data_IF_306679686993
#
_entry.id   IF_306679686993
#
_cell.length_a   1.000
_cell.length_b   1.000
_cell.length_c   1.000
_cell.angle_alpha   90.00
_cell.angle_beta   90.00
_cell.angle_gamma   90.00
#
_symmetry.space_group_name_H-M   'P 1'
#
loop_
_entity.id
_entity.type
_entity.pdbx_description
1 polymer ?
#
# COMPACT_ATOMS: atom_id res chain seq x y z
N UNK A 1 1.69 2.31 -31.09
CA UNK A 1 3.02 2.15 -31.01
C UNK A 1 3.27 0.22 -30.58
N UNK A 2 4.33 0.11 -30.77
CA UNK A 2 4.95 -1.34 -30.54
C UNK A 2 4.18 -1.38 -28.85
N UNK A 3 3.82 -3.06 -28.50
CA UNK A 3 3.72 -2.97 -26.96
C UNK A 3 4.73 -3.48 -26.08
N UNK A 4 4.66 -2.80 -25.57
CA UNK A 4 6.03 -3.07 -24.29
C UNK A 4 6.20 -4.20 -23.16
N UNK A 5 6.84 -4.70 -22.76
CA UNK A 5 6.90 -5.61 -21.92
C UNK A 5 6.42 -4.85 -19.98
N UNK A 6 5.59 -5.63 -19.50
CA UNK A 6 4.88 -5.20 -18.34
C UNK A 6 6.15 -3.97 -17.46
N UNK A 7 7.36 -4.68 -16.95
CA UNK A 7 7.89 -4.54 -16.01
C UNK A 7 8.73 -2.71 -17.15
N UNK A 8 9.00 -3.11 -18.03
CA UNK A 8 9.94 -1.12 -19.27
C UNK A 8 8.30 -0.68 -19.21
N UNK A 9 7.54 -0.83 -19.54
CA UNK A 9 6.04 -0.13 -19.40
C UNK A 9 6.14 0.50 -18.29
N UNK A 10 6.27 0.11 -16.79
CA UNK A 10 6.13 0.48 -15.47
C UNK A 10 7.53 1.29 -15.32
N UNK A 11 8.47 1.10 -15.85
CA UNK A 11 10.10 1.65 -15.61
C UNK A 11 10.10 3.27 -16.61
N UNK A 12 8.96 3.17 -18.17
CA UNK A 12 9.08 4.39 -18.51
C UNK A 12 8.16 5.26 -18.01
N UNK A 13 6.39 4.65 -17.25
CA UNK A 13 5.77 5.54 -17.14
C UNK A 13 6.40 6.41 -15.59
N UNK A 14 7.39 5.61 -14.93
CA UNK A 14 7.92 6.61 -13.79
C UNK A 14 9.10 7.32 -14.50
N UNK A 15 9.82 7.01 -15.37
CA UNK A 15 10.39 8.25 -15.92
C UNK A 15 9.96 9.42 -17.05
N UNK A 16 8.17 9.47 -16.94
CA UNK A 16 7.16 10.23 -17.88
C UNK A 16 7.82 10.16 -19.28
N UNK A 17 8.10 9.01 -20.08
CA UNK A 17 8.80 8.63 -21.25
C UNK A 17 7.45 7.84 -21.62
N UNK A 18 7.03 8.37 -23.23
CA UNK A 18 6.05 7.46 -24.27
C UNK A 18 5.69 6.00 -23.93
N UNK A 19 4.61 5.86 -23.40
CA UNK A 19 4.34 3.97 -23.16
C UNK A 19 3.31 4.15 -24.11
N UNK A 20 2.94 2.56 -24.51
CA UNK A 20 1.43 1.97 -25.19
C UNK A 20 0.20 2.09 -24.46
N UNK A 21 0.39 1.70 -23.02
CA UNK A 21 -0.44 2.02 -22.75
C UNK A 21 -0.21 2.46 -20.96
N UNK A 22 -1.29 3.01 -20.04
CA UNK A 22 -1.37 3.09 -18.64
C UNK A 22 -0.59 1.67 -18.04
N UNK A 23 0.04 1.87 -17.13
CA UNK A 23 0.52 0.23 -16.10
C UNK A 23 -0.47 0.63 -14.78
N UNK A 24 -0.76 -0.54 -15.14
CA UNK A 24 -1.64 -1.44 -13.58
C UNK A 24 -1.11 -1.91 -12.84
N UNK A 25 -1.68 -1.69 -11.27
CA UNK A 25 -1.61 -2.38 -10.52
C UNK A 25 -2.59 -2.50 -9.35
N UNK A 26 -3.24 -3.77 -9.62
CA UNK A 26 -4.59 -3.96 -9.07
C UNK A 26 -3.92 -4.72 -7.49
N UNK A 27 -4.10 -4.52 -5.86
CA UNK A 27 -4.29 -4.25 -5.02
C UNK A 27 -5.92 -5.79 -4.41
N UNK A 28 -5.26 -6.58 -3.99
CA UNK A 28 -6.86 -6.81 -3.00
C UNK A 28 -6.93 -7.36 -1.52
N UNK A 29 -7.80 -7.47 -0.91
CA UNK A 29 -7.70 -7.99 0.33
C UNK A 29 -7.87 -9.61 0.05
N UNK A 30 -7.73 -10.68 0.69
CA UNK A 30 -7.17 -11.81 1.05
C UNK A 30 -8.99 -12.27 0.35
N UNK A 31 -10.27 -12.03 1.01
CA UNK A 31 -11.21 -12.08 0.73
C UNK A 31 -11.98 -11.97 -0.54
N UNK A 32 -11.45 -10.84 -1.06
CA UNK A 32 -11.60 -10.21 -2.30
C UNK A 32 -10.83 -11.25 -3.43
N UNK A 33 -9.75 -11.05 -2.79
CA UNK A 33 -8.71 -12.34 -4.27
C UNK A 33 -9.69 -13.53 -4.23
N UNK A 34 -9.48 -14.37 -3.07
CA UNK A 34 -9.95 -15.56 -3.24
C UNK A 34 -11.57 -15.93 -3.78
N UNK A 35 -12.23 -14.40 -3.54
CA UNK A 35 -13.57 -14.38 -4.16
C UNK A 35 -13.34 -14.34 -5.91
N UNK A 36 -12.51 -13.96 -6.28
CA UNK A 36 -12.56 -13.60 -7.87
C UNK A 36 -11.26 -14.86 -8.15
N UNK A 37 -10.65 -15.19 -7.72
CA UNK A 37 -9.57 -16.59 -7.99
C UNK A 37 -10.48 -17.65 -8.52
N UNK A 38 -11.54 -17.69 -7.62
CA UNK A 38 -12.79 -18.98 -7.95
C UNK A 38 -13.02 -18.89 -9.61
N UNK A 39 -13.01 -17.47 -10.20
CA UNK A 39 -13.78 -17.12 -11.36
C UNK A 39 -13.07 -17.88 -12.36
N UNK A 40 -11.70 -17.76 -12.01
CA UNK A 40 -10.61 -18.22 -13.26
C UNK A 40 -9.97 -19.65 -12.96
N UNK A 41 -10.73 -20.06 -11.59
CA UNK A 41 -10.04 -21.35 -11.14
C UNK A 41 -8.76 -21.49 -10.61
N UNK A 42 -8.27 -20.50 -10.26
CA UNK A 42 -6.95 -20.29 -9.45
C UNK A 42 -7.36 -20.88 -7.74
N UNK A 43 -6.51 -21.78 -7.59
CA UNK A 43 -6.42 -22.49 -6.12
C UNK A 43 -5.90 -21.21 -5.02
N UNK A 44 -4.64 -21.21 -5.85
CA UNK A 44 -3.41 -20.60 -4.91
C UNK A 44 -3.74 -18.73 -5.52
N UNK A 45 -4.76 -18.16 -3.99
CA UNK A 45 -4.79 -16.71 -3.77
C UNK A 45 -4.50 -16.20 -2.43
N UNK A 46 -3.22 -16.49 -2.01
CA UNK A 46 -2.52 -16.40 -0.67
C UNK A 46 -2.19 -14.74 -1.07
N UNK A 47 -2.19 -14.19 0.15
CA UNK A 47 -1.88 -12.73 0.18
C UNK A 47 -0.74 -12.57 1.86
N UNK A 48 -0.10 -11.04 1.84
CA UNK A 48 1.08 -11.13 2.52
C UNK A 48 2.26 -12.21 2.55
N UNK A 49 2.63 -12.98 3.66
CA UNK A 49 3.77 -13.71 3.64
C UNK A 49 3.79 -14.80 2.68
N UNK A 50 2.41 -14.97 1.98
CA UNK A 50 2.38 -16.20 1.03
C UNK A 50 1.89 -15.60 -0.01
N UNK A 51 1.99 -14.83 -0.46
CA UNK A 51 1.62 -13.87 -1.41
C UNK A 51 1.93 -14.55 -3.39
N UNK A 52 0.80 -14.53 -3.79
CA UNK A 52 0.97 -15.46 -5.07
C UNK A 52 0.70 -14.58 -6.52
N UNK A 53 1.23 -14.27 -7.18
CA UNK A 53 0.79 -13.16 -8.06
C UNK A 53 -0.03 -13.56 -9.16
N UNK A 54 -0.64 -14.98 -9.59
CA UNK A 54 -1.29 -15.08 -10.49
C UNK A 54 -2.21 -14.54 -11.18
N UNK A 55 -3.26 -14.09 -9.71
CA UNK A 55 -4.80 -13.34 -10.23
C UNK A 55 -4.28 -12.29 -10.59
N UNK A 56 -3.44 -11.61 -10.00
CA UNK A 56 -2.94 -10.11 -10.43
C UNK A 56 -2.48 -9.75 -11.73
N UNK A 57 -1.73 -10.78 -12.22
CA UNK A 57 -0.86 -10.85 -13.44
C UNK A 57 -1.86 -11.29 -14.59
N UNK A 58 -3.13 -12.27 -14.54
CA UNK A 58 -3.66 -12.63 -15.34
C UNK A 58 -4.98 -11.54 -15.11
N UNK A 59 -5.19 -10.53 -14.66
CA UNK A 59 -5.85 -9.23 -14.32
C UNK A 59 -4.81 -8.05 -15.01
N UNK A 60 -3.86 -8.67 -15.71
CA UNK A 60 -3.03 -7.73 -16.41
C UNK A 60 -2.19 -6.43 -15.56
N UNK A 61 -2.18 -6.77 -14.23
CA UNK A 61 -0.88 -5.93 -13.15
C UNK A 61 0.31 -6.11 -14.52
N UNK A 62 1.14 -4.99 -14.02
CA UNK A 62 2.36 -4.74 -15.00
C UNK A 62 3.55 -4.68 -13.59
N UNK A 63 3.28 -4.78 -12.36
CA UNK A 63 4.21 -4.98 -11.50
C UNK A 63 3.42 -6.21 -9.91
N UNK A 64 4.18 -6.67 -9.50
CA UNK A 64 3.93 -7.71 -8.30
C UNK A 64 4.35 -6.71 -7.60
N UNK A 65 3.44 -7.30 -6.29
CA UNK A 65 4.11 -5.98 -4.94
C UNK A 65 4.08 -6.98 -3.63
N UNK A 66 5.03 -7.33 -2.99
CA UNK A 66 5.32 -7.99 -2.39
C UNK A 66 5.00 -7.26 -0.84
N UNK A 67 4.58 -7.65 -0.06
CA UNK A 67 4.48 -7.16 1.95
C UNK A 67 5.26 -7.41 2.86
N UNK A 68 6.20 -6.62 2.97
CA UNK A 68 6.85 -6.99 4.64
C UNK A 68 6.58 -6.24 5.23
N UNK A 69 7.18 -6.18 6.62
CA UNK A 69 7.03 -5.22 8.04
C UNK A 69 5.94 -5.61 9.05
N UNK A 70 5.79 -4.07 10.04
CA UNK A 70 4.83 -4.44 10.87
C UNK A 70 3.58 -4.97 10.59
N UNK A 71 3.26 -4.17 9.43
CA UNK A 71 1.70 -4.18 9.20
C UNK A 71 1.65 -6.19 8.15
N UNK A 72 2.34 -6.79 7.16
CA UNK A 72 2.36 -7.46 6.46
C UNK A 72 1.55 -8.76 7.45
N UNK A 73 2.32 -8.72 8.65
CA UNK A 73 2.44 -10.32 9.19
C UNK A 73 0.90 -10.19 10.35
N UNK A 74 0.88 -9.07 10.80
CA UNK A 74 -0.62 -8.94 11.53
C UNK A 74 -1.77 -9.14 10.44
N UNK A 75 -2.08 -8.44 9.42
CA UNK A 75 -2.95 -8.14 8.60
C UNK A 75 -2.97 -9.22 7.82
N UNK A 76 -2.03 -10.44 7.59
CA UNK A 76 -3.06 -11.56 6.96
C UNK A 76 -2.53 -13.19 7.89
N UNK A 77 -2.23 -12.63 8.87
CA UNK A 77 -2.35 -13.76 10.21
C UNK A 77 -3.91 -14.71 10.31
N UNK A 78 -4.07 -15.56 10.52
CA UNK A 78 -4.89 -16.18 11.07
C UNK A 78 -5.39 -16.15 12.47
N UNK A 79 -5.90 -14.88 13.10
CA UNK A 79 -6.09 -15.30 14.74
C UNK A 79 -7.23 -15.93 14.72
N UNK A 80 -7.51 -16.67 16.10
CA UNK A 80 -9.09 -16.89 16.24
C UNK A 80 -9.49 -15.83 17.31
N UNK A 81 -11.41 -16.01 17.27
CA UNK A 81 -11.75 -15.23 18.29
C UNK A 81 -11.34 -15.84 19.23
N UNK A 82 -11.06 -14.14 20.50
CA UNK A 82 -10.50 -14.94 21.56
C UNK A 82 -9.07 -14.74 22.33
N UNK A 83 -8.51 -15.42 20.83
CA UNK A 83 -6.89 -15.28 21.05
C UNK A 83 -5.80 -14.29 20.92
N UNK A 84 -5.22 -13.73 21.36
CA UNK A 84 -4.24 -12.26 21.25
C UNK A 84 -2.63 -13.28 20.72
N UNK A 85 -2.10 -13.09 19.31
CA UNK A 85 -1.16 -13.33 18.76
C UNK A 85 -0.24 -12.19 19.00
N UNK A 86 1.20 -12.91 19.28
CA UNK A 86 2.31 -11.72 19.63
C UNK A 86 3.34 -11.32 17.95
N UNK A 87 3.26 -10.52 18.00
CA UNK A 87 4.10 -10.19 16.74
C UNK A 87 5.75 -10.30 16.95
N UNK A 88 6.34 -10.56 15.77
CA UNK A 88 8.56 -10.63 16.19
C UNK A 88 8.38 -8.77 16.95
N UNK A 89 7.92 -7.89 16.79
CA UNK A 89 7.77 -6.58 16.97
C UNK A 89 7.48 -6.53 18.52
N UNK A 90 6.70 -7.45 19.27
CA UNK A 90 6.12 -7.66 20.53
C UNK A 90 4.75 -6.98 20.91
N UNK A 91 4.33 -6.80 19.63
CA UNK A 91 2.71 -6.28 19.48
C UNK A 91 2.10 -7.29 19.32
N UNK A 92 0.92 -7.36 20.60
CA UNK A 92 0.19 -8.18 20.55
C UNK A 92 -1.20 -7.70 19.35
N UNK A 93 -1.86 -8.61 18.73
CA UNK A 93 -2.93 -8.72 17.77
C UNK A 93 -3.71 -9.61 18.28
N UNK A 94 -5.57 -8.93 18.38
CA UNK A 94 -6.53 -9.94 18.07
C UNK A 94 -7.41 -9.28 17.35
N UNK A 95 -8.59 -10.31 16.92
CA UNK A 95 -10.16 -10.21 16.53
C UNK A 95 -10.71 -8.55 16.76
N UNK A 96 -10.93 -7.59 16.08
CA UNK A 96 -11.85 -6.25 16.35
C UNK A 96 -12.84 -6.96 15.69
N UNK A 97 -14.29 -6.22 16.44
CA UNK A 97 -15.55 -6.08 15.49
C UNK A 97 -16.02 -8.13 15.55
N UNK A 98 -15.98 -9.06 16.14
CA UNK A 98 -15.91 -10.52 16.29
C UNK A 98 -16.32 -10.30 18.24
N UNK A 99 -15.74 -9.82 19.05
CA UNK A 99 -15.57 -10.42 20.36
C UNK A 99 -16.92 -9.94 20.90
N UNK A 100 -17.83 -11.11 20.98
CA UNK A 100 -19.32 -11.91 21.34
C UNK A 100 -20.22 -12.05 20.61
N UNK A 101 -19.51 -12.49 18.75
CA UNK A 101 -20.41 -12.67 17.84
C UNK A 101 -20.83 -14.08 18.13
N UNK A 102 -21.77 -15.16 17.69
CA UNK A 102 -22.26 -16.66 17.56
C UNK A 102 -21.58 -16.76 16.43
N UNK A 103 -21.82 -18.27 16.41
CA UNK A 103 -21.15 -19.56 15.45
C UNK A 103 -22.34 -19.38 14.06
N UNK A 104 -23.72 -18.95 14.28
CA UNK A 104 -24.15 -18.49 13.74
C UNK A 104 -24.51 -17.39 12.53
N UNK A 105 -23.56 -16.05 13.19
CA UNK A 105 -23.56 -14.68 12.29
C UNK A 105 -22.03 -15.22 12.12
N UNK A 106 -21.16 -16.10 12.07
CA UNK A 106 -20.06 -16.09 11.49
C UNK A 106 -20.33 -17.16 10.03
N UNK A 107 -21.39 -18.03 10.25
CA UNK A 107 -22.17 -18.72 9.45
C UNK A 107 -22.99 -18.04 8.37
N UNK A 108 -23.68 -16.69 9.14
CA UNK A 108 -24.44 -16.05 7.99
C UNK A 108 -23.32 -15.14 7.04
N UNK A 109 -22.26 -14.16 7.98
CA UNK A 109 -21.03 -13.55 7.51
C UNK A 109 -19.79 -14.53 5.86
N UNK A 110 -20.25 -16.04 6.02
CA UNK A 110 -19.46 -16.82 5.07
C UNK A 110 -20.36 -16.87 4.05
N UNK A 111 -22.18 -16.98 3.78
CA UNK A 111 -22.64 -16.68 3.14
C UNK A 111 -22.69 -15.40 2.19
N UNK A 112 -22.35 -14.57 2.91
CA UNK A 112 -22.46 -13.34 2.08
C UNK A 112 -20.88 -12.68 1.38
N UNK A 113 -20.10 -13.79 1.25
CA UNK A 113 -19.02 -13.85 0.12
C UNK A 113 -19.44 -14.56 -0.89
N UNK A 114 -20.74 -14.84 -1.06
CA UNK A 114 -21.20 -15.66 -2.52
C UNK A 114 -21.03 -14.87 -3.12
N UNK A 115 -20.84 -15.31 -4.50
CA UNK A 115 -20.85 -15.04 -6.22
C UNK A 115 -20.97 -13.78 -6.53
N UNK A 116 -21.67 -12.84 -6.09
CA UNK A 116 -22.16 -11.81 -6.68
C UNK A 116 -22.54 -10.67 -6.17
N UNK A 117 -22.57 -10.84 -4.58
CA UNK A 117 -22.92 -9.65 -3.57
C UNK A 117 -21.77 -9.34 -2.93
N UNK A 118 -21.94 -7.84 -1.94
CA UNK A 118 -21.14 -7.33 -1.35
C UNK A 118 -21.13 -8.08 0.09
N UNK A 119 -19.74 -8.38 0.39
CA UNK A 119 -19.37 -8.99 2.08
C UNK A 119 -20.11 -7.94 2.83
N UNK A 120 -21.00 -8.15 3.80
CA UNK A 120 -21.78 -7.48 5.22
C UNK A 120 -20.56 -7.09 5.86
N UNK A 121 -20.00 -7.59 6.14
CA UNK A 121 -18.66 -7.36 7.65
C UNK A 121 -17.49 -7.89 7.49
N UNK A 122 -16.32 -7.34 7.20
CA UNK A 122 -14.93 -8.13 7.21
C UNK A 122 -14.18 -7.83 9.24
N UNK A 123 -14.18 -9.71 9.24
CA UNK A 123 -13.73 -8.89 10.81
C UNK A 123 -11.59 -8.56 10.88
N UNK A 124 -11.29 -7.95 11.18
CA UNK A 124 -10.17 -7.61 10.65
C UNK A 124 -9.04 -7.73 12.52
N UNK A 125 -7.84 -7.95 12.07
CA UNK A 125 -6.80 -8.07 13.17
C UNK A 125 -6.42 -6.57 13.67
N UNK A 126 -6.63 -6.26 15.07
CA UNK A 126 -6.25 -4.90 15.24
C UNK A 126 -4.70 -5.05 16.61
N UNK A 127 -4.35 -4.21 17.00
CA UNK A 127 -3.26 -4.45 17.95
C UNK A 127 -4.40 -4.22 19.53
N UNK A 128 -3.92 -5.30 20.14
CA UNK A 128 -4.44 -5.54 21.40
C UNK A 128 -3.36 -4.95 22.74
N UNK A 129 -1.75 -4.88 22.62
CA UNK A 129 -1.26 -4.65 22.76
C UNK A 129 0.19 -3.76 22.76
N UNK A 130 0.99 -2.91 23.09
CA UNK A 130 2.09 -2.45 22.82
C UNK A 130 3.22 -2.40 23.26
N UNK A 131 4.72 -2.51 22.48
CA UNK A 131 5.34 -3.09 23.84
C UNK A 131 6.92 -2.05 24.37
N UNK A 132 6.61 -0.60 23.76
CA UNK A 132 7.38 0.43 24.45
C UNK A 132 5.91 1.55 24.93
N UNK A 133 6.52 1.75 26.14
CA UNK A 133 5.20 2.47 27.22
C UNK A 133 6.54 3.55 27.65
N UNK A 134 7.69 3.31 27.52
CA UNK A 134 8.62 4.08 28.65
C UNK A 134 9.79 4.20 27.92
N UNK A 135 10.71 5.25 28.32
CA UNK A 135 11.89 4.96 28.02
C UNK A 135 13.03 3.96 28.39
N UNK A 136 12.15 3.55 30.03
CA UNK A 136 12.75 1.81 30.31
C UNK A 136 12.71 0.75 29.16
N UNK A 137 11.56 0.73 28.69
CA UNK A 137 10.67 -0.14 27.60
C UNK A 137 11.76 0.07 26.27
N UNK A 138 11.70 1.46 25.98
CA UNK A 138 12.93 1.43 24.91
C UNK A 138 13.82 1.18 24.67
N UNK A 139 14.59 1.21 25.98
CA UNK A 139 15.86 0.88 25.98
C UNK A 139 16.19 -0.55 26.02
N UNK A 140 15.46 -1.35 26.45
CA UNK A 140 15.53 -3.05 26.78
C UNK A 140 15.15 -3.53 25.46
N UNK A 141 13.84 -2.72 24.30
CA UNK A 141 13.51 -3.55 23.40
C UNK A 141 14.66 -4.04 22.74
N UNK A 142 14.00 -5.05 22.35
CA UNK A 142 14.73 -5.56 20.92
C UNK A 142 14.31 -5.60 19.65
N UNK A 143 14.96 -4.92 18.54
CA UNK A 143 14.18 -4.88 17.21
C UNK A 143 14.14 -6.66 16.71
N UNK A 144 13.49 -6.68 15.60
CA UNK A 144 13.40 -8.00 15.01
C UNK A 144 14.91 -8.17 14.24
N UNK A 145 15.25 -9.15 13.40
CA UNK A 145 16.10 -9.53 12.73
C UNK A 145 15.95 -8.84 11.23
N UNK A 146 16.30 -7.57 10.77
CA UNK A 146 15.94 -7.62 9.71
C UNK A 146 16.60 -8.17 8.37
N UNK A 147 17.26 -9.06 8.76
CA UNK A 147 17.56 -10.32 7.51
C UNK A 147 16.82 -11.09 7.80
N UNK A 148 15.86 -11.69 8.70
CA UNK A 148 15.42 -12.44 8.15
C UNK A 148 14.72 -13.51 7.25
N UNK A 149 15.19 -14.76 7.15
CA UNK A 149 14.86 -15.08 5.88
C UNK A 149 13.45 -15.93 5.69
N UNK A 150 12.58 -15.68 6.25
CA UNK A 150 11.25 -15.87 6.00
C UNK A 150 10.51 -14.62 5.41
N UNK A 151 11.44 -13.26 5.71
CA UNK A 151 11.27 -12.49 4.78
C UNK A 151 11.70 -11.82 3.69
N UNK A 152 12.97 -12.64 3.31
CA UNK A 152 14.08 -12.07 2.43
C UNK A 152 14.01 -13.22 1.08
N UNK A 153 13.50 -14.56 1.34
CA UNK A 153 13.51 -15.79 0.51
C UNK A 153 12.75 -15.33 -0.73
N UNK A 154 11.03 -15.47 -0.11
CA UNK A 154 9.74 -15.54 -0.93
C UNK A 154 10.30 -13.98 -1.61
N UNK A 155 10.88 -13.35 -1.42
CA UNK A 155 11.48 -11.56 -1.88
C UNK A 155 12.29 -12.16 -3.19
N UNK A 156 13.79 -13.32 -3.16
CA UNK A 156 14.24 -13.32 -4.04
C UNK A 156 13.70 -14.53 -4.74
N UNK A 157 12.93 -15.39 -4.44
CA UNK A 157 12.37 -15.87 -5.31
C UNK A 157 11.41 -15.46 -6.49
N UNK A 158 10.53 -14.21 -5.84
CA UNK A 158 9.82 -13.77 -7.27
C UNK A 158 10.96 -12.69 -8.08
N UNK A 159 11.61 -12.63 -7.56
CA UNK A 159 12.98 -11.44 -8.35
C UNK A 159 13.14 -12.72 -9.99
N UNK A 160 13.48 -14.17 -9.44
CA UNK A 160 14.16 -14.77 -9.95
C UNK A 160 13.30 -15.47 -10.82
N UNK A 161 12.09 -15.55 -10.21
CA UNK A 161 10.92 -15.91 -11.12
C UNK A 161 10.58 -14.85 -12.47
N UNK A 162 10.19 -13.76 -11.80
CA UNK A 162 9.23 -12.90 -12.63
C UNK A 162 10.32 -11.36 -12.83
N UNK A 163 11.15 -11.06 -12.70
CA UNK A 163 11.86 -9.72 -12.61
C UNK A 163 12.37 -9.73 -14.15
N UNK A 164 12.10 -10.40 -15.02
CA UNK A 164 12.65 -10.48 -16.47
C UNK A 164 11.43 -9.62 -17.40
N UNK A 165 10.12 -9.40 -16.63
CA UNK A 165 8.79 -9.15 -17.34
C UNK A 165 7.89 -8.45 -17.05
N UNK A 166 7.89 -8.57 -14.51
CA UNK A 166 7.53 -7.78 -14.69
C UNK A 166 8.11 -7.13 -13.26
N UNK A 167 7.70 -5.78 -13.46
CA UNK A 167 8.45 -4.59 -12.20
C UNK A 167 7.79 -5.41 -10.73
N UNK A 168 9.61 -5.52 -9.95
CA UNK A 168 9.05 -5.92 -9.19
C UNK A 168 9.64 -4.82 -7.17
N UNK A 169 8.28 -4.65 -7.00
CA UNK A 169 7.98 -3.99 -5.86
C UNK A 169 7.68 -4.78 -4.22
N UNK A 170 8.75 -4.06 -2.94
CA UNK A 170 8.64 -4.59 -1.88
C UNK A 170 8.31 -3.36 -1.21
N UNK A 171 7.14 -3.87 -0.55
CA UNK A 171 6.28 -2.78 0.48
C UNK A 171 6.91 -3.28 2.11
N UNK A 172 7.39 -1.79 2.38
CA UNK A 172 7.96 -2.05 3.90
C UNK A 172 6.98 -1.78 5.17
N UNK A 173 5.73 -2.43 5.32
CA UNK A 173 4.16 -1.97 5.16
C UNK A 173 4.49 -1.21 7.09
N UNK A 174 4.37 -0.08 7.39
CA UNK A 174 4.12 1.07 8.37
C UNK A 174 5.37 1.03 8.60
N UNK A 175 5.96 1.68 8.33
CA UNK A 175 7.86 2.00 8.45
C UNK A 175 8.02 3.11 9.41
N UNK A 176 7.25 4.44 9.88
CA UNK A 176 7.76 5.12 10.37
C UNK A 176 6.57 5.37 11.39
N UNK A 177 6.11 6.73 11.07
CA UNK A 177 5.05 7.66 11.93
C UNK A 177 3.79 6.48 12.48
N UNK A 178 3.39 5.28 11.62
CA UNK A 178 2.30 4.34 11.51
C UNK A 178 2.94 3.57 11.84
N UNK A 179 4.00 2.95 12.24
CA UNK A 179 4.65 2.13 12.85
C UNK A 179 4.71 2.77 14.46
N UNK A 180 5.02 3.74 14.64
CA UNK A 180 4.93 3.96 16.10
C UNK A 180 3.39 3.94 16.84
N UNK A 181 2.79 4.94 16.36
CA UNK A 181 1.10 5.06 16.49
C UNK A 181 0.57 3.83 16.56
N UNK A 182 0.33 3.16 15.82
CA UNK A 182 -0.73 2.00 15.32
C UNK A 182 -0.03 0.63 15.99
N UNK A 183 1.45 0.76 16.23
CA UNK A 183 2.06 -0.72 16.53
C UNK A 183 2.73 -0.45 17.95
N UNK A 184 3.71 0.26 17.55
CA UNK A 184 4.50 0.25 18.71
C UNK A 184 4.20 0.75 19.89
N UNK A 185 3.45 2.12 19.94
CA UNK A 185 3.21 3.29 21.19
C UNK A 185 1.80 2.66 21.55
N UNK A 186 0.75 2.96 20.74
CA UNK A 186 -0.43 2.70 20.22
C UNK A 186 -1.05 4.23 20.20
N UNK A 187 -1.97 4.57 19.46
CA UNK A 187 -2.34 5.67 19.11
C UNK A 187 -2.52 6.89 19.79
N UNK A 188 -3.29 6.37 20.81
CA UNK A 188 -3.80 7.66 21.48
C UNK A 188 -2.54 7.74 22.25
N UNK A 189 -1.65 7.23 23.14
CA UNK A 189 -0.55 7.31 24.08
C UNK A 189 0.70 8.26 22.80
N UNK A 190 0.56 7.71 21.83
CA UNK A 190 1.53 8.65 20.48
C UNK A 190 1.21 10.22 20.37
N UNK A 191 0.12 10.32 20.05
CA UNK A 191 -0.14 12.09 20.11
C UNK A 191 -0.16 12.08 21.35
N UNK A 192 -0.12 11.83 22.60
CA UNK A 192 0.19 12.59 24.09
C UNK A 192 1.64 12.48 24.18
N UNK A 193 2.48 11.89 24.19
CA UNK A 193 3.64 11.92 24.20
C UNK A 193 4.60 12.22 23.42
N UNK A 194 3.61 13.16 21.80
CA UNK A 194 5.08 13.40 20.96
C UNK A 194 4.82 14.97 22.30
N UNK A 195 3.85 15.30 22.77
CA UNK A 195 3.87 16.53 23.99
C UNK A 195 4.58 16.92 25.35
N UNK A 196 4.23 15.83 25.71
CA UNK A 196 4.67 15.00 27.45
C UNK A 196 6.47 14.41 27.31
N UNK A 197 6.56 13.93 26.63
CA UNK A 197 7.65 12.60 26.19
C UNK A 197 8.20 12.97 25.28
N UNK A 198 8.66 14.11 24.53
CA UNK A 198 8.95 14.39 23.14
C UNK A 198 9.84 13.08 22.87
N UNK A 199 11.30 13.04 23.45
CA UNK A 199 12.85 12.60 22.96
C UNK A 199 12.33 10.76 23.15
N UNK A 200 11.18 10.18 23.93
CA UNK A 200 10.42 8.59 23.77
C UNK A 200 9.78 8.81 22.29
N UNK A 201 9.20 9.43 21.92
CA UNK A 201 9.10 9.28 20.42
C UNK A 201 9.71 9.56 19.03
N UNK A 202 11.12 10.45 19.74
CA UNK A 202 12.59 10.35 18.87
C UNK A 202 13.09 8.94 18.53
N UNK A 203 13.09 9.14 20.09
CA UNK A 203 14.00 7.52 20.56
C UNK A 203 13.31 6.08 19.44
N UNK A 204 12.17 6.05 19.87
CA UNK A 204 11.13 5.39 18.90
C UNK A 204 11.08 5.45 16.97
N UNK A 205 10.89 6.73 16.67
CA UNK A 205 11.32 7.09 15.65
C UNK A 205 12.75 6.45 15.45
N UNK A 206 13.74 6.84 15.60
CA UNK A 206 15.15 6.07 15.21
C UNK A 206 15.27 5.15 15.45
N UNK A 207 14.81 4.41 16.22
CA UNK A 207 15.07 2.65 16.41
C UNK A 207 14.30 1.83 15.13
N UNK A 208 12.81 2.47 14.61
CA UNK A 208 12.26 2.20 13.51
C UNK A 208 13.03 2.35 11.94
N UNK A 209 13.65 3.73 12.64
CA UNK A 209 14.65 4.33 11.01
C UNK A 209 15.26 3.43 10.57
N UNK A 210 16.02 2.91 11.73
CA UNK A 210 17.04 1.89 11.56
C UNK A 210 16.81 0.42 11.14
N UNK A 211 16.21 -0.04 12.39
CA UNK A 211 15.78 -1.58 11.51
C UNK A 211 14.77 -1.74 9.79
N UNK A 212 14.33 -0.41 9.89
CA UNK A 212 13.66 -0.37 8.05
C UNK A 212 14.72 0.34 7.35
N UNK A 213 15.81 1.14 7.69
CA UNK A 213 16.94 0.82 6.93
C UNK A 213 17.76 -0.24 6.28
N UNK A 214 17.86 -0.99 7.37
CA UNK A 214 18.69 -1.94 7.23
C UNK A 214 17.82 -3.02 6.77
N UNK A 215 16.62 -3.45 7.32
CA UNK A 215 15.51 -4.19 6.07
C UNK A 215 15.60 -3.69 4.40
N UNK A 216 15.15 -2.67 4.28
CA UNK A 216 15.01 -1.93 2.88
C UNK A 216 16.38 -2.18 1.92
N UNK A 217 17.72 -2.01 2.41
CA UNK A 217 18.92 -2.45 2.19
C UNK A 217 19.12 -4.20 2.05
N UNK A 218 18.94 -4.72 2.45
CA UNK A 218 18.85 -6.29 2.50
C UNK A 218 17.98 -6.98 1.46
N UNK A 219 16.74 -5.87 1.37
CA UNK A 219 15.34 -5.98 -0.26
C UNK A 219 16.05 -5.49 -1.25
N UNK A 220 16.88 -4.71 -1.14
CA UNK A 220 17.05 -3.71 -1.96
C UNK A 220 18.28 -4.78 -2.58
N UNK A 221 19.75 -5.04 -2.05
CA UNK A 221 20.43 -6.27 -2.86
C UNK A 221 19.92 -7.42 -3.27
N UNK A 222 18.57 -8.02 -2.76
CA UNK A 222 18.21 -8.68 -3.84
C UNK A 222 17.73 -9.04 -5.59
N UNK A 223 17.77 -7.53 -5.65
CA UNK A 223 17.75 -6.75 -7.28
C UNK A 223 16.11 -6.22 -7.12
N UNK A 224 15.43 -6.05 -5.91
CA UNK A 224 14.07 -5.32 -6.63
C UNK A 224 14.09 -3.95 -7.51
N UNK A 225 12.65 -3.57 -7.76
CA UNK A 225 12.83 -2.05 -8.68
C UNK A 225 12.72 -1.12 -7.50
N UNK A 226 11.80 -1.45 -6.97
CA UNK A 226 10.90 -0.49 -5.83
C UNK A 226 11.01 -0.64 -4.74
N UNK A 227 11.44 -0.29 -3.36
CA UNK A 227 10.82 0.12 -2.47
C UNK A 227 9.94 1.11 -1.74
N UNK A 228 8.34 0.38 -1.45
CA UNK A 228 7.54 1.36 -0.75
C UNK A 228 7.73 1.52 0.66
N UNK A 229 7.89 2.86 1.40
CA UNK A 229 8.28 3.29 1.98
C UNK A 229 6.64 4.25 2.18
N UNK A 230 6.28 4.32 3.63
CA UNK A 230 5.66 5.49 4.36
C UNK A 230 4.48 5.18 5.20
N UNK A 231 3.82 5.84 5.28
CA UNK A 231 2.78 5.20 6.37
C UNK A 231 1.58 6.37 5.90
N UNK A 232 0.73 6.21 6.86
CA UNK A 232 -1.22 7.43 7.06
C UNK A 232 -0.49 8.16 8.07
N UNK A 233 -0.28 8.92 7.54
CA UNK A 233 -0.23 9.88 8.30
C UNK A 233 -1.33 11.23 7.39
N UNK A 234 -2.12 10.92 6.79
CA UNK A 234 -3.40 11.51 6.58
C UNK A 234 -4.66 10.83 6.87
N UNK A 235 -5.35 12.28 7.42
CA UNK A 235 -6.82 11.66 7.87
C UNK A 235 -7.83 12.09 6.12
N UNK A 236 -9.24 11.60 6.81
CA UNK A 236 -9.89 11.67 5.22
C UNK A 236 -9.87 13.36 4.76
N UNK A 237 -9.50 14.55 5.96
CA UNK A 237 -9.68 16.36 5.24
C UNK A 237 -8.52 16.60 5.90
N UNK A 238 -7.60 16.05 6.20
CA UNK A 238 -6.22 16.59 6.84
C UNK A 238 -5.20 15.71 6.97
N UNK A 239 -4.14 16.06 7.02
CA UNK A 239 -3.40 15.54 8.31
C UNK A 239 -3.49 15.10 9.51
N UNK A 240 -2.78 13.84 9.73
CA UNK A 240 -2.95 13.16 11.48
C UNK A 240 -2.16 14.27 12.69
N UNK A 241 -0.82 14.94 11.82
CA UNK A 241 -0.15 15.84 12.64
C UNK A 241 0.11 17.39 11.66
N UNK A 242 0.35 18.06 11.82
CA UNK A 242 0.82 19.62 11.43
C UNK A 242 1.78 18.98 10.31
N UNK A 243 1.95 19.62 9.20
CA UNK A 243 3.27 19.42 8.40
C UNK A 243 4.25 20.26 8.56
N UNK A 244 4.42 20.77 9.58
CA UNK A 244 5.56 21.42 10.44
C UNK A 244 6.62 20.20 11.07
N UNK A 245 5.25 19.50 12.09
CA UNK A 245 5.71 18.14 13.48
C UNK A 245 5.97 17.50 12.08
N UNK A 246 5.39 17.28 10.97
CA UNK A 246 5.86 15.88 9.71
C UNK A 246 7.13 15.65 9.49
N UNK A 247 8.18 17.13 9.12
CA UNK A 247 8.98 18.27 8.75
C UNK A 247 10.52 17.71 9.77
N UNK A 248 9.77 18.00 10.98
CA UNK A 248 10.67 18.00 12.28
C UNK A 248 10.67 16.26 12.71
N UNK A 249 9.94 15.45 12.50
CA UNK A 249 9.80 14.41 13.21
C UNK A 249 10.56 13.13 12.04
N UNK A 250 9.49 13.14 10.43
CA UNK A 250 9.47 12.18 9.91
C UNK A 250 10.37 12.47 8.62
N UNK A 251 10.50 14.20 8.00
CA UNK A 251 11.43 14.06 7.33
C UNK A 251 12.88 13.82 6.96
N UNK A 252 13.72 13.95 8.01
CA UNK A 252 14.68 14.03 8.10
C UNK A 252 15.48 12.31 8.26
N UNK A 253 14.35 11.47 8.72
CA UNK A 253 14.35 10.13 9.03
C UNK A 253 14.19 9.36 7.68
N UNK A 254 13.28 9.99 6.93
CA UNK A 254 13.13 9.19 5.70
C UNK A 254 14.40 9.87 4.68
N UNK A 255 14.88 11.49 4.60
CA UNK A 255 15.86 11.24 3.69
C UNK A 255 17.17 10.55 4.43
N UNK A 256 17.52 10.53 5.35
CA UNK A 256 18.43 9.42 6.00
C UNK A 256 18.69 8.33 5.12
N UNK A 257 17.06 7.49 5.23
CA UNK A 257 16.26 5.91 4.96
C UNK A 257 16.94 6.21 3.35
N UNK A 258 16.24 6.70 2.70
CA UNK A 258 16.28 6.72 0.98
C UNK A 258 17.65 7.10 0.44
N UNK A 259 18.29 7.87 1.10
CA UNK A 259 19.95 8.20 0.92
C UNK A 259 20.64 6.92 1.02
N UNK A 260 20.21 6.36 2.33
CA UNK A 260 20.80 4.83 1.99
C UNK A 260 20.12 4.00 1.25
N UNK A 261 19.27 3.68 1.05
CA UNK A 261 18.55 3.03 -0.47
C UNK A 261 19.88 3.01 -1.34
N UNK A 262 19.16 4.73 -1.86
CA UNK A 262 20.07 5.18 -3.23
C UNK A 262 21.45 4.66 -2.80
N UNK A 263 21.92 4.95 -2.08
CA UNK A 263 23.59 4.32 -2.24
C UNK A 263 23.75 2.69 -2.44
N UNK A 264 22.64 1.86 -1.78
CA UNK A 264 22.85 0.48 -2.05
C UNK A 264 22.28 0.20 -3.99
N UNK A 265 21.61 0.64 -3.98
CA UNK A 265 21.54 0.71 -5.66
C UNK A 265 20.82 2.50 -6.06
N UNK A 266 21.88 2.96 -7.13
CA UNK A 266 21.86 4.17 -7.54
C UNK A 266 19.99 4.24 -8.44
N UNK A 267 19.54 2.68 -8.73
CA UNK A 267 18.61 2.80 -9.76
C UNK A 267 17.51 2.46 -9.19
N UNK A 268 17.47 1.90 -8.46
CA UNK A 268 16.02 1.88 -7.37
C UNK A 268 15.50 2.67 -7.59
N UNK A 269 14.03 2.60 -7.24
CA UNK A 269 13.18 3.69 -7.76
C UNK A 269 12.55 3.50 -5.99
N UNK A 270 12.00 4.89 -5.27
CA UNK A 270 10.97 4.89 -3.55
C UNK A 270 9.88 5.39 -3.87
N UNK A 271 8.72 4.40 -3.54
CA UNK A 271 7.65 4.78 -3.52
C UNK A 271 6.92 5.57 -2.27
N UNK A 272 7.03 6.74 -1.80
CA UNK A 272 6.04 6.52 -0.29
C UNK A 272 4.47 6.70 -0.25
N UNK A 273 3.96 6.12 0.66
CA UNK A 273 2.50 5.51 0.82
C UNK A 273 1.78 6.53 1.90
N UNK A 274 0.51 7.01 1.88
CA UNK A 274 -0.26 7.37 3.08
C UNK A 274 -1.64 7.45 2.56
N UNK A 275 -2.21 6.88 3.13
CA UNK A 275 -4.24 7.14 3.04
C UNK A 275 -4.23 8.53 3.51
N UNK A 276 -5.51 8.95 3.08
CA UNK A 276 -6.23 10.11 3.83
C UNK A 276 -5.40 11.47 2.99
N UNK A 277 -5.65 12.50 3.39
CA UNK A 277 -5.14 14.14 3.29
C UNK A 277 -3.83 14.42 3.57
N UNK A 278 -2.55 14.12 2.21
CA UNK A 278 -1.50 14.14 2.62
C UNK A 278 -0.57 15.45 1.64
N UNK A 279 -1.51 15.84 0.95
CA UNK A 279 -1.33 16.99 -0.26
C UNK A 279 -0.22 18.44 0.56
N UNK A 280 -0.26 18.01 1.85
CA UNK A 280 0.87 19.53 2.22
C UNK A 280 2.17 19.02 2.31
N UNK A 281 2.57 17.42 1.84
CA UNK A 281 3.61 17.41 2.21
C UNK A 281 4.43 16.77 0.77
N UNK A 282 3.44 16.85 -0.05
CA UNK A 282 3.37 16.31 -1.66
C UNK A 282 5.20 16.99 -2.18
N UNK A 283 5.46 18.36 -1.93
CA UNK A 283 6.52 18.96 -2.32
C UNK A 283 7.60 18.26 -1.50
N UNK A 284 7.64 18.16 -0.21
CA UNK A 284 8.19 17.29 0.66
C UNK A 284 8.84 16.12 -0.13
N UNK A 285 8.15 15.40 -0.54
CA UNK A 285 8.52 14.07 -1.46
C UNK A 285 8.92 14.43 -2.39
N UNK A 286 9.13 15.31 -3.41
CA UNK A 286 9.74 15.59 -4.79
C UNK A 286 10.88 15.85 -3.81
N UNK A 287 11.00 16.83 -3.10
CA UNK A 287 12.37 16.80 -1.97
C UNK A 287 13.28 15.74 -1.73
N UNK A 288 12.54 14.79 -1.29
CA UNK A 288 13.17 13.38 -0.94
C UNK A 288 13.65 12.17 -1.95
N UNK A 289 12.96 12.85 -3.37
CA UNK A 289 13.12 12.18 -4.44
C UNK A 289 12.29 10.76 -4.43
N UNK A 290 11.43 11.03 -4.01
CA UNK A 290 10.21 9.73 -4.32
C UNK A 290 10.20 9.86 -5.71
N UNK A 291 10.12 8.51 -6.01
CA UNK A 291 9.52 8.52 -7.42
C UNK A 291 8.21 8.31 -8.19
N UNK A 292 7.37 7.82 -6.90
CA UNK A 292 6.03 6.87 -7.08
C UNK A 292 5.33 7.91 -5.73
N UNK A 293 4.63 8.57 -5.76
CA UNK A 293 3.37 8.77 -4.63
C UNK A 293 2.18 8.11 -4.56
N UNK A 294 1.63 7.99 -3.28
CA UNK A 294 0.47 7.06 -2.69
C UNK A 294 -0.78 7.29 -2.92
N UNK A 295 -1.76 6.19 -2.96
CA UNK A 295 -2.83 5.65 -3.49
C UNK A 295 -3.85 7.31 -3.71
N UNK A 296 -4.31 8.12 -4.56
CA UNK A 296 -4.52 9.08 -4.52
C UNK A 296 -6.42 8.71 -4.00
N UNK A 297 -6.60 8.62 -3.36
CA UNK A 297 -8.25 8.49 -2.87
C UNK A 297 -8.84 9.69 -3.03
N UNK A 298 -10.01 9.92 -4.08
CA UNK A 298 -10.64 11.23 -4.85
C UNK A 298 -11.40 11.55 -3.36
N UNK A 299 -11.83 10.75 -2.54
CA UNK A 299 -12.54 11.39 -1.37
C UNK A 299 -11.43 11.81 -0.63
N UNK A 300 -12.09 12.69 0.03
CA UNK A 300 -11.06 13.55 0.93
C UNK A 300 -10.48 14.68 0.63
N UNK A 301 -9.07 14.72 1.26
CA UNK A 301 -8.30 15.94 1.01
C UNK A 301 -7.65 16.08 -0.14
N UNK A 302 -7.08 14.54 -0.70
CA UNK A 302 -6.54 14.56 -2.06
C UNK A 302 -7.88 14.90 -3.00
N UNK A 303 -8.74 15.30 -2.91
CA UNK A 303 -9.79 15.49 -3.92
C UNK A 303 -9.78 16.04 -5.00
N UNK A 304 -8.51 16.96 -5.12
CA UNK A 304 -8.34 18.04 -6.28
C UNK A 304 -6.90 17.48 -6.95
N UNK A 305 -7.32 16.08 -7.49
CA UNK A 305 -6.37 15.24 -8.33
C UNK A 305 -5.81 16.11 -9.05
N UNK A 306 -6.09 16.75 -10.00
CA UNK A 306 -6.22 17.48 -11.15
C UNK A 306 -5.02 18.30 -10.64
N UNK A 307 -5.30 19.31 -9.91
CA UNK A 307 -4.49 20.13 -8.87
C UNK A 307 -3.03 19.95 -8.64
N UNK A 308 -3.01 18.50 -8.23
CA UNK A 308 -1.98 17.87 -7.69
C UNK A 308 -0.90 17.73 -8.68
N UNK A 309 -1.47 16.21 -10.17
CA UNK A 309 -0.91 16.47 -11.29
C UNK A 309 -0.58 17.53 -11.53
N UNK A 310 -1.20 18.84 -11.76
CA UNK A 310 -0.51 20.12 -12.47
C UNK A 310 0.52 20.16 -11.62
N UNK A 311 0.43 20.14 -10.36
CA UNK A 311 1.20 21.09 -9.79
C UNK A 311 2.90 20.40 -9.48
N UNK A 312 2.74 19.30 -9.35
CA UNK A 312 3.32 18.19 -9.38
C UNK A 312 4.10 16.78 -10.37
N UNK A 313 3.04 16.61 -11.01
CA UNK A 313 3.27 15.50 -11.90
C UNK A 313 3.91 15.93 -13.04
N UNK A 314 4.68 16.77 -13.39
CA UNK A 314 6.53 16.81 -13.90
C UNK A 314 7.62 16.21 -12.80
N UNK A 315 7.54 16.07 -11.86
CA UNK A 315 8.72 15.95 -11.30
C UNK A 315 7.99 14.23 -10.07
N UNK A 316 7.03 13.61 -9.81
CA UNK A 316 6.59 12.63 -9.49
C UNK A 316 5.53 11.52 -10.22
N UNK A 317 5.44 10.94 -10.10
CA UNK A 317 4.67 9.85 -10.60
C UNK A 317 3.17 9.52 -9.44
N UNK A 318 2.21 9.29 -9.92
CA UNK A 318 1.54 9.17 -8.98
C UNK A 318 0.47 7.72 -9.53
N UNK A 319 0.35 6.81 -8.12
CA UNK A 319 -0.50 6.04 -8.52
C UNK A 319 -2.21 6.09 -7.64
N UNK A 320 -3.13 5.42 -8.34
CA UNK A 320 -4.44 5.37 -7.07
C UNK A 320 -5.44 5.67 -8.39
N UNK A 321 -6.44 6.60 -7.77
CA UNK A 321 -7.13 7.92 -7.89
C UNK A 321 -8.73 7.08 -7.99
N UNK A 322 -8.91 5.87 -8.30
CA UNK A 322 -10.85 5.06 -8.55
C UNK A 322 -11.15 5.39 -7.04
N UNK A 323 -12.02 5.62 -6.74
CA UNK A 323 -13.23 5.77 -5.32
C UNK A 323 -13.21 4.27 -5.08
N UNK A 324 -12.69 3.89 -3.98
CA UNK A 324 -13.43 2.49 -3.63
C UNK A 324 -13.34 2.71 -2.41
N UNK A 325 -14.28 3.85 -1.38
CA UNK A 325 -15.24 3.95 -0.52
C UNK A 325 -16.21 4.05 -1.12
N UNK A 326 -16.96 4.46 -2.00
CA UNK A 326 -18.09 5.21 -2.49
C UNK A 326 -18.37 3.87 -3.91
N UNK A 327 -17.88 4.53 -4.88
CA UNK A 327 -18.13 4.09 -6.39
C UNK A 327 -18.22 2.65 -6.35
N UNK A 328 -16.51 1.78 -6.31
CA UNK A 328 -15.93 0.59 -6.75
C UNK A 328 -17.31 -0.01 -5.46
N UNK A 329 -17.55 -0.20 -4.04
CA UNK A 329 -18.80 -1.16 -3.67
C UNK A 329 -20.12 -0.82 -3.61
N UNK A 330 -19.94 0.20 -3.98
CA UNK A 330 -21.55 0.76 -4.74
C UNK A 330 -22.46 0.72 -5.37
N UNK A 331 -21.23 1.67 -6.09
CA UNK A 331 -21.90 2.14 -7.83
C UNK A 331 -22.57 1.02 -8.86
N UNK A 332 -22.84 1.55 -9.89
CA UNK A 332 -23.52 -0.07 -10.61
C UNK A 332 -22.43 0.22 -11.44
N UNK A 333 -22.48 -0.87 -12.80
CA UNK A 333 -21.43 -1.07 -13.67
C UNK A 333 -21.08 0.09 -14.68
N UNK A 334 -22.02 0.66 -14.98
CA UNK A 334 -22.26 1.93 -15.72
C UNK A 334 -20.97 3.36 -15.15
N UNK A 335 -21.35 3.08 -13.79
CA UNK A 335 -20.93 4.36 -12.73
C UNK A 335 -19.08 3.96 -12.63
N UNK A 336 -19.02 2.60 -12.26
CA UNK A 336 -17.41 2.33 -12.09
C UNK A 336 -16.93 2.67 -13.74
N UNK A 337 -17.74 2.09 -14.73
CA UNK A 337 -16.71 2.77 -16.27
C UNK A 337 -17.02 3.42 -16.56
N UNK A 338 -17.46 4.81 -16.23
CA UNK A 338 -17.90 6.38 -16.23
C UNK A 338 -16.92 7.00 -15.09
N UNK A 339 -16.08 6.21 -13.87
CA UNK A 339 -15.07 6.34 -13.09
C UNK A 339 -13.94 6.40 -13.83
N UNK A 340 -13.43 5.41 -14.18
CA UNK A 340 -12.32 4.66 -14.71
C UNK A 340 -11.79 5.70 -15.84
N UNK A 341 -12.85 6.41 -16.85
CA UNK A 341 -12.75 6.49 -17.40
C UNK A 341 -12.44 8.59 -16.94
N UNK A 342 -13.33 8.97 -15.99
CA UNK A 342 -12.20 9.98 -15.37
C UNK A 342 -11.58 10.40 -14.69
N UNK A 343 -10.68 9.24 -14.33
CA UNK A 343 -9.76 8.96 -13.50
C UNK A 343 -8.48 8.86 -15.04
N UNK A 344 -8.93 8.27 -15.51
CA UNK A 344 -7.93 8.52 -16.82
C UNK A 344 -7.49 9.43 -17.68
N UNK A 345 -8.27 10.29 -17.72
CA UNK A 345 -8.72 11.80 -18.45
C UNK A 345 -8.05 12.56 -17.04
N UNK A 346 -8.05 12.48 -15.85
CA UNK A 346 -7.61 13.13 -14.80
C UNK A 346 -6.08 13.23 -14.45
N UNK A 347 -5.65 11.71 -14.71
CA UNK A 347 -4.37 11.97 -14.24
C UNK A 347 -3.43 10.63 -15.47
N UNK A 348 -4.28 10.39 -16.71
CA UNK A 348 -3.05 9.57 -17.08
C UNK A 348 -2.61 11.08 -18.01
N UNK A 349 -3.15 11.50 -18.33
CA UNK A 349 -3.04 12.97 -19.47
C UNK A 349 -1.60 13.23 -19.35
N UNK A 350 -0.89 13.15 -20.28
CA UNK A 350 0.80 13.29 -20.11
C UNK A 350 1.62 12.32 -19.55
N UNK A 351 1.09 11.30 -19.30
CA UNK A 351 2.43 10.16 -18.33
C UNK A 351 2.69 10.26 -16.98
N UNK A 352 3.51 9.62 -16.53
CA UNK A 352 4.06 9.89 -15.37
C UNK A 352 3.12 9.48 -13.85
N UNK A 353 1.84 8.14 -14.54
CA UNK A 353 1.30 7.98 -13.79
C UNK A 353 0.76 6.29 -14.10
N UNK A 354 0.69 5.59 -12.72
CA UNK A 354 -0.34 4.10 -12.67
C UNK A 354 -1.45 3.95 -12.04
N UNK A 355 -2.05 3.32 -13.16
CA UNK A 355 -3.61 3.07 -12.62
C UNK A 355 -4.00 2.04 -11.40
N UNK A 356 -4.55 2.47 -10.70
CA UNK A 356 -4.41 1.22 -9.61
C UNK A 356 -6.45 2.30 -8.74
N UNK A 357 -6.99 0.83 -7.91
CA UNK A 357 -8.18 1.37 -6.99
C UNK A 357 -7.15 2.58 -6.07
N UNK A 358 -7.91 3.32 -5.24
CA UNK A 358 -7.38 4.49 -4.24
C UNK A 358 -6.91 3.45 -3.02
N UNK A 359 -7.50 2.05 -3.34
CA UNK A 359 -6.53 1.06 -1.70
C UNK A 359 -6.99 -0.13 -2.30
N UNK A 360 -7.10 -0.92 -1.17
CA UNK A 360 -7.27 -2.82 -1.61
C UNK A 360 -8.52 -2.66 -2.41
N UNK A 361 -9.29 -3.74 -3.07
CA UNK A 361 -10.26 -4.00 -3.65
C UNK A 361 -10.34 -5.10 -2.28
N UNK A 362 -11.76 -4.93 -1.32
CA UNK A 362 -12.22 -5.50 -0.43
C UNK A 362 -13.17 -6.30 -0.96
N UNK A 363 -13.44 -7.09 0.44
CA UNK A 363 -14.54 -7.87 -0.15
C UNK A 363 -16.25 -7.56 -0.18
N UNK A 364 -16.42 -6.26 0.10
CA UNK A 364 -17.74 -5.91 -0.30
C UNK A 364 -17.81 -5.30 -1.76
N UNK A 365 -16.85 -5.42 -2.69
CA UNK A 365 -16.86 -5.28 -3.68
C UNK A 365 -17.26 -6.39 -4.92
N UNK A 366 -18.97 -5.95 -5.88
CA UNK A 366 -18.64 -6.92 -6.31
C UNK A 366 -18.40 -7.51 -7.60
N UNK A 367 -18.37 -8.48 -7.91
CA UNK A 367 -17.22 -9.48 -8.90
C UNK A 367 -17.30 -8.36 -10.39
N UNK A 368 -18.56 -7.98 -10.18
CA UNK A 368 -18.92 -7.44 -11.58
C UNK A 368 -18.47 -6.06 -12.17
N UNK A 369 -18.36 -5.40 -10.75
CA UNK A 369 -17.46 -4.03 -10.30
C UNK A 369 -16.12 -4.58 -10.76
N UNK A 370 -15.84 -5.10 -9.81
CA UNK A 370 -14.51 -5.63 -10.65
C UNK A 370 -13.74 -5.86 -11.65
N UNK A 371 -14.52 -6.53 -11.98
CA UNK A 371 -14.84 -7.02 -14.03
C UNK A 371 -14.85 -5.36 -14.94
N UNK A 372 -15.96 -5.08 -14.57
CA UNK A 372 -16.56 -3.32 -14.99
C UNK A 372 -15.01 -2.51 -15.20
N UNK A 373 -14.21 -2.30 -14.03
CA UNK A 373 -13.04 -1.87 -14.01
C UNK A 373 -12.19 -2.16 -14.37
N UNK A 374 -11.89 -3.53 -14.56
CA UNK A 374 -10.74 -4.33 -15.36
C UNK A 374 -11.21 -3.71 -17.07
N UNK A 375 -12.38 -4.37 -17.28
CA UNK A 375 -12.86 -3.80 -18.73
C UNK A 375 -12.69 -2.35 -19.25
N UNK A 376 -12.61 -1.25 -18.26
CA UNK A 376 -12.54 -0.22 -18.45
C UNK A 376 -11.48 0.17 -18.80
N UNK A 377 -10.32 -0.48 -17.87
CA UNK A 377 -8.93 0.23 -17.68
C UNK A 377 -8.35 -0.31 -19.09
N UNK A 378 -8.80 -1.35 -20.04
CA UNK A 378 -8.13 -1.42 -21.16
C UNK A 378 -9.42 -0.90 -22.45
N UNK A 379 -10.19 -0.14 -22.16
CA UNK A 379 -10.92 0.19 -22.97
C UNK A 379 -10.04 2.09 -23.14
N UNK A 380 -9.97 2.30 -22.29
CA UNK A 380 -9.67 3.80 -21.89
C UNK A 380 -8.10 4.01 -21.19
N UNK A 381 -7.68 2.95 -21.26
CA UNK A 381 -5.63 3.43 -20.51
C UNK A 381 -4.74 2.99 -22.04
N UNK A 382 -5.44 3.44 -23.57
CA UNK A 382 -4.43 2.37 -24.36
C UNK A 382 -4.49 4.26 -25.23
N UNK A 383 -2.77 4.65 -25.03
CA UNK A 383 -2.36 5.89 -25.34
C UNK A 383 -2.79 5.86 -27.31
N UNK A 384 -3.40 6.93 -27.56
CA UNK A 384 -3.79 6.71 -29.13
C UNK A 384 -4.94 6.73 -29.68
N UNK A 385 -5.35 5.50 -28.99
CA UNK A 385 -7.02 4.98 -28.53
C UNK A 385 -7.73 5.86 -28.60
N UNK A 386 -7.35 6.66 -26.93
CA UNK A 386 -8.08 7.12 -26.63
C UNK A 386 -7.20 8.49 -26.27
N UNK A 387 -7.61 9.91 -26.16
CA UNK A 387 -7.11 11.19 -26.69
C UNK A 387 -6.13 11.31 -25.15
N UNK A 388 -5.34 10.54 -24.31
CA UNK A 388 -4.36 10.47 -23.27
C UNK A 388 -3.15 11.51 -23.64
N UNK A 389 -2.97 11.94 -24.50
CA UNK A 389 -1.67 12.21 -25.07
C UNK A 389 -1.45 13.85 -24.71
#
# INVERSE_FOLDING_TARGET
>A
MKELKPRDRFIRALHHEKIDRVPRLFRMKREAKEKIARVFGITEAETGLGHQPQLELRLGNDAIIYQIGINSEFSHHPIAIGETWVSPFNVGYGKSGLQGRTEEEHKEFMKTQEYWGPAKVVPENFPSSHPIQSMEDLKNYQWPDPADPRLLDPIKALCDEYQDDYFILVDLSSTLIEAAYAHIVGTQKFFLLLFDEPDLIAGVLDGLTEYYTELGKNVIALGVDMVRVGDDVGAQQSMLMSPEQWRELAKPRLDYMFKSFKKENSDLFIKFHSCGDYSPIIGDMVELGVDLSGLMQPTGGNKDQVGIKKKYGDDIAFIGGLDVQNLLPRGSVEEVRAGVLEVMKNMAVGGGYVFSPAHYILADVAIQNVWALYEAVQDYGVYGKYPLD
#
